data_IF_677791915015
#
_entry.id   IF_677791915015
#
_cell.length_a   1.000
_cell.length_b   1.000
_cell.length_c   1.000
_cell.angle_alpha   90.00
_cell.angle_beta   90.00
_cell.angle_gamma   90.00
#
_symmetry.space_group_name_H-M   'P 1'
#
loop_
_entity.id
_entity.type
_entity.pdbx_description
1 polymer ?
#
# COMPACT_ATOMS: atom_id res chain seq x y z
N UNK A 1 7.74 2.73 -45.92
CA UNK A 1 8.51 2.06 -45.05
C UNK A 1 7.08 2.26 -43.83
N UNK A 2 6.24 1.66 -43.14
CA UNK A 2 5.46 1.50 -42.08
C UNK A 2 5.75 0.88 -40.70
N UNK A 3 6.17 1.93 -39.79
CA UNK A 3 7.13 1.54 -38.28
C UNK A 3 6.30 0.72 -38.06
N UNK A 4 6.77 -0.54 -37.73
CA UNK A 4 6.32 -1.56 -36.34
C UNK A 4 6.44 -0.79 -35.06
N UNK A 5 5.16 -0.70 -34.54
CA UNK A 5 4.84 -0.46 -32.88
C UNK A 5 5.79 -1.00 -32.00
N UNK A 6 6.79 -0.32 -31.50
CA UNK A 6 7.74 -0.47 -30.62
C UNK A 6 7.48 -1.60 -29.35
N UNK A 7 7.48 -2.90 -29.05
CA UNK A 7 6.97 -3.61 -28.44
C UNK A 7 7.16 -2.93 -26.52
N UNK A 8 6.26 -3.30 -25.78
CA UNK A 8 6.28 -2.39 -24.83
C UNK A 8 7.32 -3.14 -24.17
N UNK A 9 8.04 -1.72 -22.96
CA UNK A 9 9.16 -2.36 -22.08
C UNK A 9 8.49 -3.52 -21.53
N UNK A 10 9.66 -4.59 -20.70
CA UNK A 10 9.21 -5.91 -20.47
C UNK A 10 9.07 -5.73 -18.86
N UNK A 11 7.73 -6.34 -17.70
CA UNK A 11 7.40 -5.62 -17.05
C UNK A 11 8.10 -5.68 -15.60
N UNK A 12 9.78 -6.53 -15.80
CA UNK A 12 10.67 -6.15 -14.83
C UNK A 12 11.38 -5.10 -15.03
N UNK A 13 11.29 -4.37 -15.79
CA UNK A 13 11.92 -3.25 -15.93
C UNK A 13 11.43 -1.89 -15.93
N UNK A 14 9.75 -1.49 -15.48
CA UNK A 14 9.30 -0.96 -14.66
C UNK A 14 9.01 -1.20 -13.36
N UNK A 15 9.06 -2.50 -12.79
CA UNK A 15 8.93 -2.91 -11.52
C UNK A 15 10.74 -2.64 -11.03
N UNK A 16 11.48 -3.06 -11.17
CA UNK A 16 13.03 -2.39 -10.84
C UNK A 16 13.23 -1.02 -10.93
N UNK A 17 13.00 -0.40 -11.34
CA UNK A 17 12.67 0.90 -11.88
C UNK A 17 12.04 2.19 -11.13
N UNK A 18 10.74 1.50 -10.61
CA UNK A 18 9.89 1.90 -9.53
C UNK A 18 10.60 1.24 -7.88
N UNK A 19 11.07 0.39 -7.51
CA UNK A 19 11.85 -0.26 -6.72
C UNK A 19 13.10 0.58 -6.56
N UNK A 20 13.71 1.08 -7.03
CA UNK A 20 14.82 1.86 -7.19
C UNK A 20 14.29 3.31 -6.87
N UNK A 21 13.35 3.65 -7.36
CA UNK A 21 12.60 4.84 -7.42
C UNK A 21 12.44 5.06 -5.47
N UNK A 22 11.76 3.88 -5.19
CA UNK A 22 11.32 3.85 -4.10
C UNK A 22 12.38 3.41 -2.52
N UNK A 23 13.37 2.87 -2.95
CA UNK A 23 14.48 2.72 -1.91
C UNK A 23 15.24 3.92 -2.27
N UNK A 24 15.80 4.34 -3.39
CA UNK A 24 16.55 5.07 -3.36
C UNK A 24 16.61 6.68 -2.85
N UNK A 25 15.63 7.54 -3.06
CA UNK A 25 14.87 8.28 -2.58
C UNK A 25 14.84 8.35 -1.31
N UNK A 26 14.36 7.64 -0.24
CA UNK A 26 14.13 7.76 0.72
C UNK A 26 15.64 7.73 1.69
N UNK A 27 16.36 7.01 0.97
CA UNK A 27 18.30 6.85 1.14
C UNK A 27 18.69 8.08 1.03
N UNK A 28 18.36 8.75 0.08
CA UNK A 28 18.71 10.18 -0.40
C UNK A 28 18.72 11.12 0.58
N UNK A 29 17.14 11.15 1.10
CA UNK A 29 16.31 12.28 1.61
C UNK A 29 17.05 11.92 3.07
N UNK A 30 17.09 10.85 3.77
CA UNK A 30 17.58 10.14 5.06
C UNK A 30 18.95 11.07 5.14
N UNK A 31 19.84 10.63 4.59
CA UNK A 31 21.17 11.22 3.79
C UNK A 31 21.24 12.53 4.13
N UNK A 32 20.09 13.66 3.56
CA UNK A 32 19.81 15.14 3.65
C UNK A 32 19.58 15.63 5.05
N UNK A 33 18.72 14.36 5.75
CA UNK A 33 18.07 14.39 7.07
C UNK A 33 19.32 14.28 7.94
N UNK A 34 20.20 13.40 8.16
CA UNK A 34 20.90 13.15 8.95
C UNK A 34 22.62 13.72 8.78
N UNK A 35 23.07 14.39 7.70
CA UNK A 35 24.39 14.59 7.08
C UNK A 35 24.07 16.21 7.25
N UNK A 36 25.33 16.86 7.23
CA UNK A 36 24.96 18.41 7.98
C UNK A 36 24.37 19.15 6.81
N UNK A 37 23.80 20.28 7.03
CA UNK A 37 22.91 21.39 6.62
C UNK A 37 23.33 22.19 5.15
N UNK A 38 24.73 22.04 5.38
CA UNK A 38 25.26 22.81 4.30
C UNK A 38 25.07 21.65 2.74
N UNK A 39 24.93 20.53 2.77
CA UNK A 39 24.28 19.83 1.35
C UNK A 39 23.51 20.19 0.42
N UNK A 40 24.20 20.47 -0.74
CA UNK A 40 23.50 21.78 -1.26
C UNK A 40 21.68 21.56 -1.85
N UNK A 41 21.49 20.61 -1.25
CA UNK A 41 19.33 20.20 -1.49
C UNK A 41 19.37 21.19 -0.76
N UNK A 42 18.64 22.14 -1.45
CA UNK A 42 17.11 22.91 -0.63
C UNK A 42 15.80 22.64 -0.27
N UNK A 43 15.20 23.45 0.46
CA UNK A 43 13.41 23.24 0.31
C UNK A 43 12.76 23.09 -0.56
N UNK A 44 13.31 23.68 -1.28
CA UNK A 44 12.15 23.55 -2.91
C UNK A 44 12.66 22.13 -3.24
N UNK A 45 14.05 21.35 -3.09
CA UNK A 45 14.31 20.08 -4.09
C UNK A 45 13.45 19.64 -2.87
N UNK A 46 13.27 19.26 -1.63
CA UNK A 46 12.34 18.55 -1.07
C UNK A 46 10.82 18.66 -1.19
N UNK A 47 10.38 19.81 -1.87
CA UNK A 47 9.14 20.14 -1.88
C UNK A 47 8.76 19.35 -3.21
N UNK A 48 9.77 19.84 -4.09
CA UNK A 48 9.61 18.85 -5.91
C UNK A 48 9.78 17.69 -5.63
N UNK A 49 9.86 16.86 -4.74
CA UNK A 49 10.32 15.30 -4.69
C UNK A 49 9.20 14.68 -3.92
N UNK A 50 8.77 15.82 -2.70
CA UNK A 50 7.38 15.62 -2.41
C UNK A 50 6.07 15.17 -3.47
N UNK A 51 6.10 16.21 -4.11
CA UNK A 51 5.16 16.88 -4.93
C UNK A 51 5.20 15.75 -6.31
N UNK A 52 6.20 14.87 -6.60
CA UNK A 52 6.33 14.13 -7.84
C UNK A 52 6.21 12.91 -7.45
N UNK A 53 6.83 12.62 -6.54
CA UNK A 53 6.00 11.84 -5.45
C UNK A 53 4.58 11.01 -5.47
N UNK A 54 3.71 12.29 -4.87
CA UNK A 54 2.33 12.39 -4.73
C UNK A 54 2.05 12.28 -5.76
N UNK A 55 2.03 12.92 -7.07
CA UNK A 55 1.49 12.70 -8.41
C UNK A 55 2.01 11.43 -8.67
N UNK A 56 2.99 10.78 -8.73
CA UNK A 56 3.80 8.91 -8.91
C UNK A 56 2.46 8.16 -8.26
N UNK A 57 2.38 8.37 -6.77
CA UNK A 57 1.38 7.71 -6.15
C UNK A 57 0.36 7.66 -6.76
N UNK A 58 -0.67 8.78 -6.47
CA UNK A 58 -1.69 8.99 -7.47
C UNK A 58 -1.93 8.29 -8.83
N UNK A 59 -1.02 8.52 -9.33
CA UNK A 59 -0.74 7.70 -10.80
C UNK A 59 -1.02 6.07 -10.78
N UNK A 60 -0.19 6.12 -10.18
CA UNK A 60 0.03 4.47 -9.46
C UNK A 60 -1.57 4.12 -9.15
N UNK A 61 -2.44 4.55 -7.95
CA UNK A 61 -3.55 4.53 -7.12
C UNK A 61 -4.54 4.14 -8.73
N UNK A 62 -4.78 5.54 -9.61
CA UNK A 62 -5.69 5.65 -10.34
C UNK A 62 -5.50 4.20 -11.24
N UNK A 63 -4.37 3.74 -11.97
CA UNK A 63 -3.87 2.75 -12.43
C UNK A 63 -4.12 1.53 -12.05
N UNK A 64 -4.13 1.21 -10.62
CA UNK A 64 -4.48 0.22 -10.30
C UNK A 64 -6.24 0.55 -10.47
N UNK A 65 -6.44 1.68 -10.03
CA UNK A 65 -8.16 1.11 -9.89
C UNK A 65 -8.68 1.41 -11.33
N UNK A 66 -8.53 1.76 -11.94
CA UNK A 66 -8.39 1.50 -13.57
C UNK A 66 -8.85 0.29 -13.93
N UNK A 67 -7.98 -0.62 -13.12
CA UNK A 67 -8.06 -2.31 -13.90
C UNK A 67 -8.96 -3.08 -13.23
N UNK A 68 -10.30 -3.06 -14.08
CA UNK A 68 -11.26 -3.73 -13.99
C UNK A 68 -11.07 -5.25 -13.04
N UNK A 69 -10.20 -5.58 -12.54
CA UNK A 69 -9.63 -6.76 -12.06
C UNK A 69 -8.64 -6.38 -10.98
N UNK A 70 -8.67 -6.48 -9.74
CA UNK A 70 -7.72 -5.90 -8.93
C UNK A 70 -7.51 -7.58 -8.11
N UNK A 71 -6.14 -7.82 -8.30
CA UNK A 71 -5.90 -9.03 -8.05
C UNK A 71 -4.73 -8.78 -6.46
N UNK A 72 -4.74 -9.61 -5.72
CA UNK A 72 -4.12 -10.05 -4.59
C UNK A 72 -2.69 -9.23 -4.73
N UNK A 73 -1.84 -9.69 -5.53
CA UNK A 73 -0.60 -8.59 -6.43
C UNK A 73 -0.73 -7.37 -6.32
N UNK A 74 -1.45 -6.88 -6.70
CA UNK A 74 -1.91 -5.86 -7.28
C UNK A 74 -2.09 -4.47 -5.34
N UNK A 75 -2.68 -5.06 -4.33
CA UNK A 75 -3.15 -4.86 -3.32
C UNK A 75 -1.62 -4.76 -2.35
N UNK A 76 -0.89 -5.78 -2.92
CA UNK A 76 0.19 -5.97 -2.09
C UNK A 76 1.61 -5.04 -2.71
N UNK A 77 1.37 -4.98 -3.73
CA UNK A 77 2.66 -3.67 -4.65
C UNK A 77 1.48 -2.28 -4.34
N UNK A 78 0.71 -1.50 -4.43
CA UNK A 78 -0.27 -0.69 -3.59
C UNK A 78 0.36 -0.72 -2.12
N UNK A 79 0.33 -1.56 -1.26
CA UNK A 79 0.82 -1.41 0.21
C UNK A 79 2.44 -0.98 0.36
N UNK A 80 2.73 -1.80 -0.42
CA UNK A 80 4.25 -1.75 -0.37
C UNK A 80 4.68 -0.56 -0.93
N UNK A 81 3.94 0.46 -2.07
CA UNK A 81 4.04 1.62 -2.29
C UNK A 81 3.98 2.93 -1.33
N UNK A 82 2.35 2.36 -1.06
CA UNK A 82 1.72 3.60 0.11
C UNK A 82 2.90 3.78 1.69
N UNK A 83 3.17 2.18 1.79
CA UNK A 83 4.38 2.26 3.08
C UNK A 83 6.03 3.10 2.72
N UNK A 84 6.14 2.92 1.12
CA UNK A 84 7.57 3.71 0.99
C UNK A 84 7.20 5.22 1.29
N UNK A 85 6.30 5.83 0.34
CA UNK A 85 5.74 7.10 0.21
C UNK A 85 5.53 7.94 1.83
N UNK A 86 5.02 7.11 2.41
CA UNK A 86 5.09 7.46 3.86
C UNK A 86 6.57 7.78 4.34
N UNK A 87 7.13 6.55 4.27
CA UNK A 87 8.49 7.51 4.72
C UNK A 87 9.39 8.29 4.17
N UNK A 88 8.89 8.46 2.62
CA UNK A 88 9.71 9.37 2.24
C UNK A 88 8.72 10.73 2.95
N UNK A 89 7.30 10.66 2.98
CA UNK A 89 6.94 12.09 3.26
C UNK A 89 6.99 12.20 4.57
N UNK A 90 7.26 11.42 5.35
CA UNK A 90 7.99 11.91 7.05
C UNK A 90 9.40 12.53 6.91
N UNK A 91 10.25 11.54 6.15
CA UNK A 91 11.67 12.14 5.83
C UNK A 91 12.02 13.16 5.34
N UNK A 92 10.75 13.98 4.32
CA UNK A 92 11.13 15.12 3.76
C UNK A 92 10.41 16.46 4.32
N UNK A 93 9.72 15.88 5.64
CA UNK A 93 9.01 16.83 6.38
C UNK A 93 9.92 17.36 6.98
N UNK A 94 10.37 15.96 7.67
CA UNK A 94 11.80 16.73 8.53
C UNK A 94 12.97 16.97 8.17
N UNK A 95 13.23 16.60 6.93
CA UNK A 95 14.23 17.87 6.69
C UNK A 95 14.07 18.51 6.12
N UNK A 96 13.08 19.33 5.77
CA UNK A 96 12.25 21.13 6.00
C UNK A 96 12.32 21.36 7.34
N UNK A 97 11.69 20.69 8.41
CA UNK A 97 11.84 21.25 9.84
C UNK A 97 13.23 21.25 10.46
N UNK A 98 14.15 20.57 10.17
CA UNK A 98 15.37 20.69 9.99
C UNK A 98 16.39 21.61 9.72
N UNK A 99 15.68 21.86 8.15
CA UNK A 99 16.52 23.10 7.60
C UNK A 99 15.84 24.61 8.18
N UNK A 100 14.36 24.69 8.68
CA UNK A 100 14.27 26.23 9.07
C UNK A 100 13.83 26.48 10.04
N UNK A 101 14.16 25.04 11.08
CA UNK A 101 14.06 25.08 12.48
C UNK A 101 12.55 25.04 13.22
N UNK A 102 12.55 24.23 14.12
CA UNK A 102 11.34 24.20 15.14
C UNK A 102 11.23 24.92 16.04
N UNK A 103 10.51 25.01 17.11
CA UNK A 103 11.02 25.51 18.74
C UNK A 103 10.36 24.29 19.62
N UNK A 104 11.10 24.44 20.91
CA UNK A 104 10.94 23.75 22.08
C UNK A 104 10.34 24.19 22.73
N UNK A 105 10.26 23.52 23.73
CA UNK A 105 9.45 24.00 25.27
C UNK A 105 9.84 25.33 25.73
N UNK A 106 11.03 25.51 25.40
CA UNK A 106 11.55 26.97 25.99
C UNK A 106 11.73 27.94 25.53
N UNK A 107 11.55 27.87 23.68
CA UNK A 107 11.61 28.54 22.45
C UNK A 107 12.63 28.87 21.94
N UNK A 108 13.38 27.78 22.24
CA UNK A 108 15.19 28.09 21.53
C UNK A 108 14.48 27.40 19.99
N UNK A 109 15.38 27.24 19.04
CA UNK A 109 15.14 27.16 18.17
C UNK A 109 16.15 25.71 18.00
N UNK A 110 15.49 24.41 17.48
CA UNK A 110 16.25 23.18 17.04
C UNK A 110 16.87 22.72 16.19
N UNK A 111 17.96 22.25 15.59
CA UNK A 111 17.73 21.27 13.92
C UNK A 111 18.29 20.06 14.44
N UNK A 112 17.81 19.21 15.75
CA UNK A 112 18.34 17.96 15.42
C UNK A 112 17.07 17.27 14.39
N UNK A 113 18.57 16.21 13.92
CA UNK A 113 17.44 15.45 13.13
C UNK A 113 16.76 14.54 13.62
N UNK A 114 16.69 14.03 14.63
CA UNK A 114 15.63 13.08 15.61
C UNK A 114 15.16 13.67 16.19
N UNK A 115 14.87 14.92 16.50
CA UNK A 115 13.71 15.98 16.89
C UNK A 115 12.65 16.26 15.95
N UNK A 116 13.74 16.46 14.54
CA UNK A 116 12.74 16.48 13.36
C UNK A 116 11.87 15.91 12.89
N UNK A 117 12.24 14.23 13.21
CA UNK A 117 11.74 13.96 12.59
C UNK A 117 10.61 13.13 13.13
N UNK A 118 11.35 13.17 14.99
CA UNK A 118 10.02 13.08 15.84
C UNK A 118 8.68 13.64 15.79
N UNK A 119 8.97 14.97 15.41
CA UNK A 119 8.16 16.53 15.21
C UNK A 119 7.57 15.74 14.05
N UNK A 120 7.55 15.59 12.87
CA UNK A 120 7.30 15.30 11.47
C UNK A 120 6.26 13.59 11.76
N UNK A 121 6.63 12.63 12.56
CA UNK A 121 5.57 11.44 13.00
C UNK A 121 4.78 11.99 14.31
N UNK A 122 4.59 12.83 14.61
CA UNK A 122 3.57 12.90 15.57
C UNK A 122 2.90 13.86 15.18
N UNK A 123 3.36 15.23 14.03
CA UNK A 123 2.16 16.07 13.37
C UNK A 123 1.43 15.13 12.02
N UNK A 124 2.16 13.97 11.41
CA UNK A 124 1.25 13.71 10.57
C UNK A 124 0.60 12.35 11.23
N UNK A 125 0.71 11.77 12.23
CA UNK A 125 -0.08 11.08 13.34
C UNK A 125 -1.03 12.05 14.12
N UNK A 126 -1.19 13.18 14.07
CA UNK A 126 -2.04 14.49 14.69
C UNK A 126 -1.82 14.00 15.91
N UNK A 127 -1.03 13.46 16.24
CA UNK A 127 -1.09 13.56 18.27
C UNK A 127 -0.99 14.76 18.92
N UNK A 128 0.63 15.38 17.98
CA UNK A 128 0.87 16.70 18.64
C UNK A 128 1.03 16.88 20.31
N UNK A 129 2.37 16.31 20.50
CA UNK A 129 2.12 16.10 22.08
C UNK A 129 2.58 17.76 23.06
N UNK A 130 3.17 18.94 21.88
CA UNK A 130 3.53 20.28 22.22
C UNK A 130 4.69 20.67 23.39
N UNK A 131 5.60 19.32 23.02
CA UNK A 131 7.03 19.46 23.52
C UNK A 131 7.72 20.08 22.52
N UNK A 132 7.87 20.20 21.31
CA UNK A 132 8.15 20.88 19.88
C UNK A 132 7.16 21.78 19.57
N UNK A 133 6.84 22.79 19.08
CA UNK A 133 5.72 23.44 17.79
C UNK A 133 6.72 24.29 16.61
N UNK A 134 5.69 24.14 15.85
CA UNK A 134 6.55 25.06 14.65
C UNK A 134 6.57 25.92 14.70
N UNK A 135 7.79 26.72 14.16
CA UNK A 135 8.62 28.09 14.03
C UNK A 135 7.53 28.62 13.29
N UNK A 136 7.03 30.26 13.25
CA UNK A 136 6.76 30.85 12.55
C UNK A 136 6.69 30.76 10.58
N UNK A 137 8.02 29.98 10.28
CA UNK A 137 8.28 29.77 9.03
C UNK A 137 7.74 28.20 7.94
N UNK A 138 7.30 27.58 9.82
CA UNK A 138 7.66 26.16 9.47
C UNK A 138 5.97 25.43 10.06
N UNK A 139 5.44 26.64 10.34
CA UNK A 139 3.70 26.51 10.60
C UNK A 139 3.02 26.17 9.44
N UNK A 140 3.13 26.45 8.39
CA UNK A 140 2.63 26.30 6.91
C UNK A 140 2.67 24.65 6.75
N UNK A 141 3.89 24.34 6.91
CA UNK A 141 4.46 23.24 6.67
C UNK A 141 3.83 22.00 7.06
N UNK A 142 3.68 22.37 8.98
CA UNK A 142 2.97 21.82 10.18
C UNK A 142 1.38 21.38 9.29
N UNK A 143 0.61 22.46 8.88
CA UNK A 143 -0.54 22.17 8.57
C UNK A 143 -0.56 21.86 7.38
N UNK A 144 0.10 21.74 6.34
CA UNK A 144 -0.09 20.60 4.99
C UNK A 144 0.23 19.27 5.24
N UNK A 145 1.32 18.98 6.16
CA UNK A 145 1.68 17.44 6.68
C UNK A 145 0.32 16.99 7.37
N UNK A 146 0.13 17.57 8.27
CA UNK A 146 -1.40 17.36 8.60
C UNK A 146 -2.82 17.37 7.89
N UNK A 147 -2.96 17.94 6.76
CA UNK A 147 -4.16 18.01 5.62
C UNK A 147 -3.55 16.52 5.21
N UNK A 148 -2.29 16.47 4.57
CA UNK A 148 -2.03 15.23 3.63
C UNK A 148 -1.80 14.07 4.22
N UNK A 149 -1.87 13.89 6.11
CA UNK A 149 -1.89 12.54 6.56
C UNK A 149 -3.74 12.31 6.67
N UNK A 150 -4.63 13.10 7.09
CA UNK A 150 -5.87 12.54 6.57
C UNK A 150 -6.24 12.58 4.93
N UNK A 151 -5.77 12.56 3.90
CA UNK A 151 -5.87 12.30 2.77
C UNK A 151 -5.28 11.09 2.31
N UNK A 152 -3.88 10.52 2.88
CA UNK A 152 -3.50 9.92 2.52
C UNK A 152 -4.10 8.13 3.25
N UNK A 153 -4.48 9.04 4.79
CA UNK A 153 -5.02 7.58 5.39
C UNK A 153 -6.54 7.02 5.21
N UNK A 154 -7.22 8.18 4.46
CA UNK A 154 -8.34 7.70 3.98
C UNK A 154 -8.11 6.64 2.46
N UNK A 155 -6.96 6.80 1.87
CA UNK A 155 -6.44 5.90 0.52
C UNK A 155 -5.99 4.92 1.26
N UNK A 156 -4.92 4.68 2.33
CA UNK A 156 -4.99 3.56 3.10
C UNK A 156 -5.64 2.39 3.49
N UNK A 157 -7.20 3.70 3.89
CA UNK A 157 -8.05 2.85 4.78
C UNK A 157 -8.70 1.94 4.05
N UNK A 158 -9.22 2.53 2.94
CA UNK A 158 -10.08 2.37 1.57
C UNK A 158 -9.73 0.87 0.96
N UNK A 159 -7.54 1.20 0.83
CA UNK A 159 -6.94 0.03 -0.21
C UNK A 159 -7.30 -1.15 1.11
N UNK A 160 -6.68 -0.81 2.43
CA UNK A 160 -6.77 -1.86 3.32
C UNK A 160 -8.24 -2.31 3.34
N UNK A 161 -9.50 -2.09 3.20
CA UNK A 161 -10.99 -2.60 3.09
C UNK A 161 -10.83 -3.32 2.32
N UNK A 162 -10.67 -3.18 0.78
CA UNK A 162 -10.31 -3.57 -0.70
C UNK A 162 -9.96 -5.01 -0.09
N UNK A 163 -8.44 -5.17 0.32
CA UNK A 163 -7.92 -5.98 0.17
C UNK A 163 -8.61 -7.40 1.46
N UNK A 164 -9.50 -6.70 2.81
CA UNK A 164 -10.22 -7.78 3.41
C UNK A 164 -11.28 -8.25 3.07
N UNK A 165 -11.61 -7.16 1.81
CA UNK A 165 -13.30 -7.62 1.03
C UNK A 165 -12.58 -9.30 0.37
N UNK A 166 -11.56 -8.55 -0.44
CA UNK A 166 -11.05 -9.94 -1.61
C UNK A 166 -10.88 -11.03 -0.72
N UNK A 167 -10.05 -11.00 0.23
CA UNK A 167 -9.82 -12.61 1.25
C UNK A 167 -11.20 -13.07 1.74
N UNK A 168 -11.69 -12.58 2.06
CA UNK A 168 -12.78 -12.72 2.60
C UNK A 168 -14.18 -13.50 1.20
N UNK A 169 -14.10 -12.89 0.39
CA UNK A 169 -14.85 -13.37 -1.00
C UNK A 169 -14.01 -14.90 -1.48
N UNK A 170 -12.54 -14.82 -1.27
CA UNK A 170 -12.10 -15.81 -1.60
C UNK A 170 -12.48 -17.30 -0.68
N UNK A 171 -12.56 -16.94 0.22
CA UNK A 171 -12.44 -17.98 1.62
C UNK A 171 -14.24 -18.69 1.20
N UNK A 172 -15.15 -17.50 1.32
CA UNK A 172 -16.56 -17.89 0.58
C UNK A 172 -16.79 -18.71 -0.04
N UNK A 173 -15.73 -18.20 -1.47
CA UNK A 173 -15.73 -19.37 -2.91
C UNK A 173 -15.26 -20.49 -2.34
N UNK A 174 -14.36 -20.99 -2.02
CA UNK A 174 -13.52 -22.05 -1.95
C UNK A 174 -14.41 -22.90 -0.82
N UNK A 175 -15.32 -22.47 0.32
CA UNK A 175 -15.86 -23.34 0.70
C UNK A 175 -16.74 -23.96 0.10
N UNK A 176 -17.50 -23.32 -0.86
CA UNK A 176 -19.13 -23.28 -1.35
C UNK A 176 -18.54 -24.29 -2.71
N UNK A 177 -17.38 -24.49 -3.20
CA UNK A 177 -16.92 -25.52 -4.04
C UNK A 177 -16.49 -26.37 -3.26
N UNK A 178 -15.93 -26.63 -1.82
CA UNK A 178 -15.45 -27.90 -1.44
C UNK A 178 -16.59 -28.73 -0.94
N UNK A 179 -17.63 -27.42 -0.77
CA UNK A 179 -19.38 -28.56 -0.24
C UNK A 179 -20.06 -28.89 -1.51
N UNK A 180 -19.47 -28.41 -2.68
CA UNK A 180 -20.35 -28.76 -3.37
C UNK A 180 -19.57 -30.08 -4.16
N UNK A 181 -18.35 -30.19 -4.44
CA UNK A 181 -17.38 -31.25 -4.18
C UNK A 181 -17.86 -32.23 -3.46
N UNK A 182 -18.57 -32.45 -2.13
CA UNK A 182 -18.73 -33.09 -1.19
C UNK A 182 -19.77 -33.83 -1.20
N UNK A 183 -21.41 -32.86 -1.86
CA UNK A 183 -22.13 -33.22 -1.89
C UNK A 183 -22.66 -33.86 -3.34
N UNK A 184 -21.73 -33.35 -4.31
CA UNK A 184 -21.56 -34.42 -5.41
C UNK A 184 -21.28 -35.48 -5.18
N UNK A 185 -19.94 -35.64 -4.33
CA UNK A 185 -19.02 -37.52 -4.44
C UNK A 185 -20.84 -38.12 -3.64
N UNK A 186 -21.08 -37.82 -2.57
CA UNK A 186 -21.81 -38.04 -1.43
C UNK A 186 -23.67 -38.50 -2.25
N UNK A 187 -23.85 -37.76 -3.23
CA UNK A 187 -24.94 -38.07 -4.23
C UNK A 187 -24.41 -39.11 -4.93
N UNK A 188 -23.25 -38.68 -5.57
CA UNK A 188 -22.50 -40.52 -6.88
C UNK A 188 -22.75 -41.34 -6.03
N UNK A 189 -22.10 -41.65 -4.59
CA UNK A 189 -22.21 -42.68 -3.85
C UNK A 189 -23.55 -43.22 -3.27
N UNK A 190 -24.38 -42.27 -3.24
CA UNK A 190 -25.79 -42.79 -2.52
C UNK A 190 -26.16 -43.27 -4.15
N UNK A 191 -26.59 -42.83 -5.12
CA UNK A 191 -26.55 -43.38 -6.66
C UNK A 191 -25.76 -45.05 -6.70
N UNK A 192 -24.98 -45.02 -6.54
CA UNK A 192 -24.05 -46.59 -6.68
C UNK A 192 -24.66 -47.45 -6.09
N UNK A 193 -25.32 -46.96 -4.71
CA UNK A 193 -25.46 -48.17 -3.77
C UNK A 193 -26.98 -48.11 -4.28
N UNK A 194 -27.61 -47.59 -4.29
CA UNK A 194 -29.68 -47.94 -5.20
C UNK A 194 -29.41 -48.63 -6.40
N UNK A 195 -28.13 -48.15 -7.39
CA UNK A 195 -28.02 -49.02 -8.60
C UNK A 195 -27.52 -50.87 -8.09
N UNK A 196 -26.95 -50.53 -6.97
CA UNK A 196 -26.47 -52.17 -6.86
C UNK A 196 -27.65 -53.09 -6.11
N UNK A 197 -28.22 -52.14 -5.31
CA UNK A 197 -30.08 -52.46 -4.57
C UNK A 197 -31.03 -53.04 -5.66
N UNK A 198 -30.81 -52.11 -6.21
CA UNK A 198 -32.04 -53.12 -7.84
C UNK A 198 -31.61 -54.06 -8.38
N UNK A 199 -29.93 -53.98 -8.50
CA UNK A 199 -29.72 -54.95 -9.51
C UNK A 199 -29.85 -56.30 -8.54
N UNK A 200 -29.75 -56.56 -7.42
CA UNK A 200 -29.71 -57.44 -6.40
C UNK A 200 -31.07 -58.05 -6.35
N UNK A 201 -31.80 -57.07 -6.16
CA UNK A 201 -33.42 -57.28 -5.99
C UNK A 201 -34.17 -57.48 -7.07
N UNK A 202 -33.63 -57.35 -8.37
CA UNK A 202 -33.73 -57.81 -9.88
C UNK A 202 -33.57 -59.58 -9.97
N UNK A 203 -32.04 -59.71 -9.30
CA UNK A 203 -31.84 -61.14 -9.38
C UNK A 203 -32.13 -62.28 -8.37
N UNK A 204 -32.71 -61.83 -7.47
CA UNK A 204 -33.28 -62.53 -6.44
C UNK A 204 -34.93 -62.37 -6.57
N UNK A 205 -35.62 -62.03 -7.81
CA UNK A 205 -37.08 -62.23 -7.86
C UNK A 205 -36.87 -63.05 -9.64
N UNK A 206 -36.02 -62.94 -10.19
CA UNK A 206 -35.66 -64.16 -11.02
C UNK A 206 -35.34 -65.42 -10.88
N UNK A 207 -34.41 -65.45 -9.30
CA UNK A 207 -34.45 -67.02 -9.25
C UNK A 207 -35.57 -67.83 -8.45
N UNK A 208 -36.83 -67.48 -8.20
CA UNK A 208 -38.12 -67.72 -7.47
C UNK A 208 -38.83 -68.19 -8.89
N UNK A 209 -39.18 -67.70 -9.87
CA UNK A 209 -39.44 -68.21 -10.95
C UNK A 209 -38.77 -69.73 -11.61
#
# INVERSE_FOLDING_TARGET
MTATPKPPPPLYRVILAMILVTVGLPIMIGYCVFNPPDVGFRVFDANLVIAAFFVLYLLLGVALFRTRRINVAQCVIFAVFSVSFLLNLLLSFAFVFRKLGILDGNGDRTFDPMVCLYFSAITWTTVGYGDFIPSPETRSYAACEGLLAYIFMAVLIAGFLHLLARFRSERIRRRRQDLGNQLGQQIYAARAVAHRTSRRAARENWGRV
#
